data_IF_303826077052
#
_entry.id   IF_303826077052
#
_cell.length_a   1.000
_cell.length_b   1.000
_cell.length_c   1.000
_cell.angle_alpha   90.00
_cell.angle_beta   90.00
_cell.angle_gamma   90.00
#
_symmetry.space_group_name_H-M   'P 1'
#
loop_
_entity.id
_entity.type
_entity.pdbx_description
1 polymer ?
#
# COMPACT_ATOMS: atom_id res chain seq x y z
N UNK A 1 -25.59 64.41 -43.89
CA UNK A 1 -26.31 62.82 -43.17
C UNK A 1 -24.92 61.96 -42.91
N UNK A 2 -24.32 61.93 -41.50
CA UNK A 2 -23.39 61.50 -41.25
C UNK A 2 -22.98 59.61 -41.68
N UNK A 3 -22.32 59.39 -42.42
CA UNK A 3 -22.09 57.78 -42.08
C UNK A 3 -21.77 57.30 -40.62
N UNK A 4 -22.82 55.88 -40.37
CA UNK A 4 -21.75 55.00 -39.63
C UNK A 4 -21.44 53.86 -40.19
N UNK A 5 -20.07 52.83 -40.31
CA UNK A 5 -20.18 51.67 -40.30
C UNK A 5 -19.97 51.04 -39.31
N UNK A 6 -20.94 49.88 -38.84
CA UNK A 6 -20.39 49.26 -37.35
C UNK A 6 -19.64 48.11 -37.75
N UNK A 7 -18.65 48.24 -37.50
CA UNK A 7 -17.48 47.17 -37.56
C UNK A 7 -17.65 45.76 -36.31
N UNK A 8 -18.32 44.83 -36.85
CA UNK A 8 -18.24 43.36 -35.61
C UNK A 8 -17.34 42.91 -35.44
N UNK A 9 -16.99 43.66 -34.36
CA UNK A 9 -15.89 42.68 -33.39
C UNK A 9 -16.29 41.39 -33.01
N UNK A 10 -15.68 40.27 -33.85
CA UNK A 10 -16.08 38.87 -33.05
C UNK A 10 -14.97 38.78 -31.95
N UNK A 11 -15.56 38.64 -30.66
CA UNK A 11 -15.10 37.84 -30.10
C UNK A 11 -14.82 36.84 -29.98
N UNK A 12 -13.96 36.49 -30.28
CA UNK A 12 -13.20 35.11 -29.92
C UNK A 12 -13.24 34.57 -28.18
N UNK A 13 -14.41 34.47 -27.91
CA UNK A 13 -13.91 33.18 -26.66
C UNK A 13 -13.29 32.34 -26.58
N UNK A 14 -12.16 32.43 -26.51
CA UNK A 14 -11.12 30.70 -26.30
C UNK A 14 -10.88 30.20 -25.25
N UNK A 15 -12.43 29.27 -25.05
CA UNK A 15 -13.04 28.30 -23.95
C UNK A 15 -11.48 27.57 -23.80
N UNK A 16 -10.59 28.06 -22.95
CA UNK A 16 -9.70 27.32 -22.51
C UNK A 16 -10.17 26.07 -21.87
N UNK A 17 -10.30 24.70 -22.19
CA UNK A 17 -10.71 23.82 -20.92
C UNK A 17 -9.78 24.03 -19.74
N UNK A 18 -9.90 23.94 -18.56
CA UNK A 18 -9.18 23.52 -17.92
C UNK A 18 -9.27 22.40 -17.97
N UNK A 19 -8.31 21.48 -18.10
CA UNK A 19 -7.78 20.28 -18.09
C UNK A 19 -7.52 20.16 -16.42
N UNK A 20 -8.74 19.24 -15.96
CA UNK A 20 -8.56 19.23 -14.35
C UNK A 20 -7.71 17.87 -14.58
N UNK A 21 -5.92 17.98 -13.78
CA UNK A 21 -5.52 16.50 -13.58
C UNK A 21 -6.42 15.70 -12.74
N UNK A 22 -7.00 14.88 -13.54
CA UNK A 22 -7.48 13.90 -12.73
C UNK A 22 -6.12 12.55 -12.87
N UNK A 23 -5.47 12.64 -11.87
CA UNK A 23 -4.95 10.93 -11.36
C UNK A 23 -6.24 10.09 -11.55
N UNK A 24 -6.06 8.91 -12.59
CA UNK A 24 -6.80 7.74 -12.21
C UNK A 24 -6.75 7.03 -10.38
N UNK A 25 -7.48 7.00 -10.11
CA UNK A 25 -8.02 6.26 -8.42
C UNK A 25 -8.73 4.72 -9.79
N UNK A 26 -7.54 3.48 -8.88
CA UNK A 26 -7.64 2.85 -8.98
C UNK A 26 -8.16 2.11 -7.37
N UNK A 27 -9.56 1.36 -7.28
CA UNK A 27 -9.50 0.76 -5.51
C UNK A 27 -9.67 -1.04 -6.15
N UNK A 28 -8.65 -1.86 -5.54
CA UNK A 28 -9.15 -2.98 -5.14
C UNK A 28 -9.22 -3.86 -4.11
N UNK A 29 -10.21 -4.77 -4.15
CA UNK A 29 -10.71 -5.45 -2.85
C UNK A 29 -9.41 -6.97 -3.08
N UNK A 30 -9.15 -7.41 -1.97
CA UNK A 30 -8.02 -8.56 -1.64
C UNK A 30 -8.75 -9.38 -2.31
N UNK A 31 -8.02 -10.30 -3.31
CA UNK A 31 -8.13 -11.85 -3.84
C UNK A 31 -7.98 -12.69 -2.57
N UNK A 32 -7.26 -12.66 -1.66
CA UNK A 32 -7.07 -13.31 -0.70
C UNK A 32 -6.81 -12.65 0.66
N UNK A 33 -7.44 -13.27 1.56
CA UNK A 33 -7.21 -13.23 3.09
C UNK A 33 -7.03 -14.00 3.95
N UNK A 34 -6.38 -13.64 5.57
CA UNK A 34 -6.29 -14.71 6.53
C UNK A 34 -5.74 -14.14 7.83
N UNK A 35 -6.11 -14.24 8.93
CA UNK A 35 -5.02 -14.18 9.96
C UNK A 35 -4.42 -15.48 10.93
N UNK A 36 -3.18 -15.86 10.72
CA UNK A 36 -2.60 -16.55 11.28
C UNK A 36 -2.24 -16.69 12.85
N UNK A 37 -2.63 -17.28 13.35
CA UNK A 37 -2.29 -17.18 15.05
C UNK A 37 -1.50 -18.10 15.72
N UNK A 38 -0.02 -17.22 16.54
CA UNK A 38 0.52 -18.27 17.09
C UNK A 38 0.27 -19.09 18.20
N UNK A 39 0.29 -20.55 18.37
CA UNK A 39 0.09 -21.28 19.83
C UNK A 39 0.98 -22.09 20.13
N UNK A 40 0.89 -21.99 21.37
CA UNK A 40 2.06 -23.34 21.94
C UNK A 40 2.11 -24.67 21.13
N UNK A 41 0.72 -25.51 20.88
CA UNK A 41 1.13 -26.68 20.34
C UNK A 41 0.88 -26.59 19.42
N UNK A 42 1.54 -25.75 18.22
CA UNK A 42 1.60 -26.12 16.77
C UNK A 42 -0.24 -25.68 16.23
N UNK A 43 -0.68 -24.93 16.13
CA UNK A 43 -1.98 -24.49 15.39
C UNK A 43 -2.19 -24.25 14.21
N UNK A 44 -2.62 -25.41 13.41
CA UNK A 44 -2.73 -25.75 12.04
C UNK A 44 -4.19 -24.92 11.90
N UNK A 45 -4.51 -24.02 12.72
CA UNK A 45 -5.82 -23.44 12.37
C UNK A 45 -5.53 -22.60 11.27
N UNK A 46 -6.21 -23.01 9.93
CA UNK A 46 -6.80 -21.77 9.29
C UNK A 46 -7.64 -20.91 9.50
N UNK A 47 -7.78 -19.33 9.18
CA UNK A 47 -8.74 -18.51 9.83
C UNK A 47 -9.02 -18.14 8.58
N UNK A 48 -8.83 -17.89 6.70
CA UNK A 48 -9.43 -17.50 5.75
C UNK A 48 -10.71 -17.36 5.63
N UNK A 49 -11.61 -18.19 6.05
CA UNK A 49 -13.33 -18.26 5.77
C UNK A 49 -13.70 -17.39 6.97
N UNK A 50 -12.91 -16.70 7.56
CA UNK A 50 -13.29 -15.76 9.25
C UNK A 50 -13.89 -14.46 8.81
N UNK A 51 -14.59 -13.89 9.00
CA UNK A 51 -15.27 -12.43 8.82
C UNK A 51 -14.76 -11.47 9.09
N UNK A 52 -13.71 -11.56 10.32
CA UNK A 52 -12.85 -11.02 10.54
C UNK A 52 -11.23 -11.10 10.75
N UNK A 53 -10.47 -10.12 10.40
CA UNK A 53 -8.64 -10.05 10.51
C UNK A 53 -8.31 -9.81 11.52
N UNK A 54 -7.34 -9.90 11.76
CA UNK A 54 -6.64 -9.99 13.50
C UNK A 54 -5.26 -9.59 14.06
N UNK A 55 -4.86 -8.69 14.46
CA UNK A 55 -3.51 -8.12 14.82
C UNK A 55 -3.15 -8.77 16.16
N UNK A 56 -2.79 -9.31 16.86
CA UNK A 56 -2.26 -9.09 17.94
C UNK A 56 -1.10 -9.60 18.65
N UNK A 57 -0.50 -8.76 19.60
CA UNK A 57 0.44 -9.05 20.75
C UNK A 57 -0.31 -9.48 21.72
N UNK A 58 0.65 -10.72 22.83
CA UNK A 58 0.30 -11.14 24.06
C UNK A 58 1.04 -12.23 24.53
N UNK A 59 1.19 -11.95 25.76
CA UNK A 59 1.92 -12.49 27.17
C UNK A 59 0.68 -12.94 28.38
N UNK A 60 1.17 -14.20 28.68
CA UNK A 60 0.13 -14.40 29.83
C UNK A 60 0.92 -15.26 30.95
N UNK A 61 2.12 -14.93 30.79
CA UNK A 61 3.11 -15.16 32.35
C UNK A 61 3.80 -16.48 31.91
N UNK A 62 3.47 -17.33 30.61
CA UNK A 62 4.21 -18.59 30.00
C UNK A 62 5.14 -18.08 29.05
N UNK A 63 6.61 -18.29 28.96
CA UNK A 63 7.33 -18.04 27.60
C UNK A 63 7.31 -18.82 26.63
N UNK A 64 6.30 -20.27 27.10
CA UNK A 64 5.82 -20.92 26.16
C UNK A 64 4.35 -20.52 25.10
N UNK A 65 4.29 -19.38 26.07
CA UNK A 65 2.37 -18.83 25.30
C UNK A 65 2.73 -17.69 24.91
N UNK A 66 3.64 -17.41 24.05
CA UNK A 66 3.12 -16.15 23.62
C UNK A 66 2.57 -16.65 22.36
N UNK A 67 1.33 -15.25 22.22
CA UNK A 67 0.31 -15.27 21.66
C UNK A 67 0.27 -14.12 20.47
N UNK A 68 1.09 -14.28 19.30
CA UNK A 68 0.72 -13.46 18.49
C UNK A 68 0.09 -13.77 17.23
N UNK A 69 -0.86 -12.49 16.92
CA UNK A 69 -1.52 -12.97 15.75
C UNK A 69 -1.40 -11.79 14.65
N UNK A 70 -1.23 -11.98 13.33
CA UNK A 70 -0.78 -11.61 12.28
C UNK A 70 -1.71 -11.61 11.30
N UNK A 71 -2.32 -10.43 10.39
CA UNK A 71 -2.94 -10.42 9.06
C UNK A 71 -1.91 -10.73 7.75
N UNK A 72 -2.95 -11.35 7.01
CA UNK A 72 -2.25 -11.57 5.55
C UNK A 72 -3.34 -11.07 4.63
N UNK A 73 -2.50 -10.18 3.67
CA UNK A 73 -3.55 -9.99 2.32
C UNK A 73 -3.09 -10.31 1.12
N UNK A 74 -3.65 -10.51 -0.05
CA UNK A 74 -3.15 -10.12 -1.51
C UNK A 74 -4.23 -9.71 -2.17
N UNK A 75 -3.74 -8.76 -3.37
CA UNK A 75 -4.66 -8.31 -4.56
C UNK A 75 -4.12 -8.71 -5.62
N UNK A 76 -5.40 -8.07 -6.59
CA UNK A 76 -5.23 -8.66 -8.08
C UNK A 76 -4.63 -7.23 -8.64
N UNK A 77 -3.29 -6.96 -9.11
CA UNK A 77 -2.73 -5.66 -9.69
C UNK A 77 -2.77 -5.68 -10.94
N UNK A 78 -3.53 -6.54 -11.68
CA UNK A 78 -3.84 -7.13 -12.99
C UNK A 78 -4.04 -5.77 -13.57
N UNK A 79 -5.25 -4.48 -12.97
CA UNK A 79 -5.57 -3.29 -13.54
C UNK A 79 -4.75 -2.57 -13.21
N UNK A 80 -3.31 -2.54 -12.41
CA UNK A 80 -2.72 -1.51 -12.34
C UNK A 80 -1.59 -1.38 -13.86
N UNK A 81 -1.13 0.04 -13.87
CA UNK A 81 -0.53 0.35 -15.05
C UNK A 81 1.57 -0.68 -14.66
N UNK A 82 1.71 -1.09 -15.46
CA UNK A 82 2.88 -2.12 -15.28
C UNK A 82 4.03 -1.52 -14.74
N UNK A 83 3.72 -0.07 -15.70
CA UNK A 83 5.43 1.28 -15.10
C UNK A 83 5.30 1.45 -13.58
N UNK A 84 5.66 1.03 -12.92
CA UNK A 84 6.21 1.38 -11.52
C UNK A 84 6.60 2.75 -11.19
N UNK A 85 6.76 3.91 -12.39
CA UNK A 85 7.11 5.18 -12.59
C UNK A 85 5.08 5.56 -12.25
N UNK A 86 4.40 5.46 -12.97
CA UNK A 86 2.77 5.57 -12.93
C UNK A 86 2.36 5.85 -11.86
N UNK A 87 3.04 4.86 -10.80
CA UNK A 87 2.21 4.77 -9.49
C UNK A 87 2.85 5.97 -8.58
N UNK A 88 2.08 6.87 -8.18
CA UNK A 88 1.65 8.15 -7.77
C UNK A 88 1.74 7.89 -5.96
N UNK A 89 0.79 7.27 -5.80
CA UNK A 89 0.46 6.77 -4.19
C UNK A 89 -0.33 5.46 -4.11
N UNK A 90 -0.36 4.82 -2.90
CA UNK A 90 -0.83 3.41 -2.85
C UNK A 90 -1.26 3.66 -1.03
N UNK A 91 -2.38 3.58 -1.24
CA UNK A 91 -3.22 3.98 0.51
C UNK A 91 -3.51 2.17 0.58
N UNK A 92 -3.15 1.45 1.74
CA UNK A 92 -3.65 -0.10 1.97
C UNK A 92 -4.75 0.16 3.63
N UNK A 93 -6.20 0.13 3.36
CA UNK A 93 -7.48 0.43 4.24
C UNK A 93 -7.42 -0.90 4.68
N UNK A 94 -7.94 -0.90 6.25
CA UNK A 94 -8.47 -1.92 7.25
C UNK A 94 -9.57 -1.19 7.77
N UNK A 95 -10.68 -1.80 7.66
CA UNK A 95 -11.96 -1.16 8.53
C UNK A 95 -11.73 -1.80 10.42
N UNK A 96 -11.07 -1.42 11.40
CA UNK A 96 -10.84 -1.48 12.56
C UNK A 96 -12.46 -1.32 12.93
N UNK A 97 -13.01 -2.86 13.45
CA UNK A 97 -14.48 -2.63 13.79
C UNK A 97 -14.33 -2.61 15.57
N UNK A 98 -13.45 -3.51 16.06
CA UNK A 98 -13.54 -3.78 17.34
C UNK A 98 -12.13 -4.65 17.97
N UNK A 99 -12.02 -4.43 19.51
CA UNK A 99 -10.65 -4.17 19.91
C UNK A 99 -11.57 -5.89 21.14
N UNK A 100 -10.41 -6.36 21.57
CA UNK A 100 -10.74 -7.85 22.64
C UNK A 100 -9.64 -7.58 23.62
N UNK A 101 -9.80 -7.95 24.70
CA UNK A 101 -8.23 -8.08 25.89
C UNK A 101 -8.39 -7.04 26.39
N UNK A 102 -7.46 -6.22 25.94
CA UNK A 102 -6.73 -5.02 26.59
C UNK A 102 -6.86 -3.72 24.95
N UNK A 103 -6.77 -2.54 25.60
CA UNK A 103 -7.40 -1.58 24.28
C UNK A 103 -6.03 -1.38 23.94
N UNK A 104 -6.17 -1.44 22.22
CA UNK A 104 -4.61 -1.97 21.49
C UNK A 104 -4.76 -0.45 21.10
N UNK A 105 -5.11 0.92 21.10
CA UNK A 105 -5.31 1.91 20.94
C UNK A 105 -3.94 2.64 21.17
N UNK A 106 -3.16 3.31 20.17
CA UNK A 106 -1.64 3.83 20.16
C UNK A 106 -0.39 2.69 20.29
N UNK A 107 -1.18 1.39 19.85
CA UNK A 107 0.02 0.40 18.81
C UNK A 107 0.42 0.98 17.81
N UNK A 108 1.64 0.50 17.35
CA UNK A 108 1.88 0.97 15.64
C UNK A 108 2.22 -0.44 15.22
N UNK A 109 1.00 -0.85 14.31
CA UNK A 109 0.97 -2.35 13.15
C UNK A 109 1.72 -1.68 12.05
N UNK A 110 2.65 -2.25 11.89
CA UNK A 110 3.47 -2.53 10.42
C UNK A 110 3.32 -3.58 9.57
N UNK A 111 3.47 -2.99 8.34
CA UNK A 111 3.21 -3.60 6.88
C UNK A 111 4.44 -4.24 6.37
N UNK A 112 4.70 -5.63 5.97
CA UNK A 112 5.72 -6.27 5.45
C UNK A 112 5.22 -7.11 4.65
N UNK A 113 6.59 -7.38 3.35
CA UNK A 113 6.32 -8.45 2.33
C UNK A 113 6.25 -9.82 2.32
N UNK A 114 5.45 -10.60 2.01
CA UNK A 114 5.57 -11.72 2.05
C UNK A 114 7.06 -12.56 1.04
N UNK A 115 7.49 -13.42 1.91
CA UNK A 115 7.89 -13.55 0.45
C UNK A 115 8.26 -14.58 0.12
N UNK A 116 7.38 -15.56 0.42
CA UNK A 116 6.45 -16.91 -0.09
C UNK A 116 5.04 -17.03 -0.55
N UNK A 117 4.45 -17.34 -1.77
CA UNK A 117 3.04 -17.72 -1.81
C UNK A 117 2.92 -18.66 -0.68
N UNK A 118 1.06 -18.40 -0.48
CA UNK A 118 0.49 -18.71 0.45
C UNK A 118 -0.81 -18.76 0.05
N UNK A 119 -1.54 -19.91 0.63
CA UNK A 119 -3.29 -19.90 0.36
C UNK A 119 -4.09 -19.94 1.40
N UNK A 120 -4.89 -19.18 0.76
CA UNK A 120 -5.95 -18.58 1.67
C UNK A 120 -6.44 -19.72 2.56
N UNK A 121 -6.89 -21.09 1.61
CA UNK A 121 -7.57 -22.16 2.48
C UNK A 121 -7.29 -22.83 3.57
N UNK A 122 -5.86 -22.86 3.36
CA UNK A 122 -4.82 -23.76 3.83
C UNK A 122 -3.94 -23.18 4.97
N UNK A 123 -3.17 -21.78 4.42
CA UNK A 123 -2.03 -21.42 5.45
C UNK A 123 -2.40 -21.31 6.75
N UNK A 124 -1.48 -21.42 8.01
CA UNK A 124 -1.60 -21.48 9.22
C UNK A 124 -0.50 -20.50 9.48
N UNK A 125 -0.20 -20.66 11.32
CA UNK A 125 0.87 -20.31 11.69
C UNK A 125 2.35 -20.95 11.05
N UNK A 126 2.37 -22.13 11.05
CA UNK A 126 3.26 -22.94 10.85
C UNK A 126 3.38 -23.28 9.23
N UNK A 127 2.23 -23.26 8.34
CA UNK A 127 2.45 -23.79 7.10
C UNK A 127 1.74 -22.44 6.43
N UNK A 128 2.67 -22.15 5.26
CA UNK A 128 1.99 -21.32 3.93
C UNK A 128 0.55 -22.18 3.44
N UNK A 129 0.81 -23.50 3.14
CA UNK A 129 -0.18 -24.58 2.79
C UNK A 129 0.53 -25.30 3.73
N UNK A 130 -1.28 -26.08 4.03
CA UNK A 130 -1.50 -27.00 4.91
C UNK A 130 -2.81 -27.29 5.00
N UNK A 131 -2.91 -28.83 3.52
CA UNK A 131 -4.17 -29.29 3.39
C UNK A 131 -4.71 -30.39 4.29
N UNK A 132 -4.26 -30.46 5.70
CA UNK A 132 -4.58 -31.52 6.27
C UNK A 132 -4.02 -33.10 6.24
N UNK A 133 -3.38 -33.75 5.15
CA UNK A 133 -3.03 -34.48 4.59
C UNK A 133 -1.56 -34.62 4.36
N UNK A 134 -1.30 -35.24 3.58
CA UNK A 134 0.42 -35.01 3.49
C UNK A 134 1.57 -34.47 3.05
N UNK A 135 1.03 -33.21 2.75
CA UNK A 135 1.36 -32.53 1.78
C UNK A 135 1.55 -30.80 2.94
N UNK A 136 2.29 -30.68 3.45
CA UNK A 136 2.97 -29.90 4.26
C UNK A 136 3.83 -28.90 3.66
N UNK A 137 3.47 -27.53 3.55
CA UNK A 137 4.63 -26.73 2.81
C UNK A 137 4.87 -25.88 4.22
N UNK A 138 6.05 -26.15 4.58
CA UNK A 138 5.98 -24.58 6.30
C UNK A 138 6.52 -23.30 5.58
N UNK A 139 6.45 -22.49 6.40
CA UNK A 139 7.25 -21.32 6.39
C UNK A 139 8.60 -22.00 6.34
N UNK A 140 9.76 -20.87 5.72
CA UNK A 140 11.24 -21.60 6.08
C UNK A 140 11.79 -20.98 7.62
N UNK A 141 11.12 -19.90 7.78
CA UNK A 141 11.41 -19.61 9.66
C UNK A 141 11.05 -20.90 10.07
N UNK A 142 10.29 -22.25 9.81
CA UNK A 142 9.83 -23.32 10.32
C UNK A 142 10.31 -24.42 10.36
N UNK A 143 11.32 -24.92 11.10
CA UNK A 143 12.25 -26.10 11.45
C UNK A 143 11.15 -27.36 11.57
N UNK A 144 10.82 -28.33 10.90
CA UNK A 144 10.33 -29.02 10.95
C UNK A 144 11.18 -30.82 11.17
N UNK A 145 11.63 -30.37 12.84
CA UNK A 145 12.43 -31.59 13.08
C UNK A 145 13.29 -31.61 14.38
N UNK A 146 13.23 -30.02 15.41
CA UNK A 146 13.71 -29.90 16.45
C UNK A 146 12.50 -29.73 17.36
N UNK A 147 12.87 -30.13 19.16
CA UNK A 147 11.76 -29.80 20.11
C UNK A 147 11.48 -28.59 20.18
N UNK A 148 10.18 -28.08 19.79
CA UNK A 148 9.35 -27.15 20.25
C UNK A 148 10.21 -26.00 20.72
N UNK A 149 10.34 -24.73 19.80
CA UNK A 149 10.81 -23.82 20.37
C UNK A 149 11.12 -22.51 19.40
N UNK A 150 10.04 -22.18 18.34
CA UNK A 150 9.68 -21.01 17.76
C UNK A 150 10.82 -20.46 17.01
N UNK A 151 9.62 -20.11 15.68
CA UNK A 151 8.39 -19.99 15.18
C UNK A 151 7.58 -20.06 13.79
N UNK A 152 6.82 -20.44 13.16
CA UNK A 152 6.12 -19.99 12.16
C UNK A 152 5.86 -18.29 12.28
N UNK A 153 4.81 -17.93 11.59
CA UNK A 153 3.95 -16.48 12.20
C UNK A 153 4.04 -15.75 10.70
N UNK A 154 4.43 -16.52 8.92
CA UNK A 154 4.76 -16.61 7.85
C UNK A 154 6.25 -15.64 7.43
N UNK A 155 6.57 -16.03 6.28
CA UNK A 155 7.90 -15.73 6.07
C UNK A 155 7.71 -14.09 5.60
N UNK A 156 8.18 -13.63 6.11
CA UNK A 156 8.39 -11.92 5.44
C UNK A 156 9.65 -11.04 5.59
N UNK A 157 9.77 -10.33 4.97
CA UNK A 157 10.80 -9.26 5.07
C UNK A 157 11.14 -8.98 6.05
N UNK A 158 11.73 -8.23 6.67
CA UNK A 158 12.65 -7.97 7.97
C UNK A 158 11.81 -6.16 7.89
N UNK A 159 12.21 -5.64 6.62
CA UNK A 159 11.77 -4.57 5.93
C UNK A 159 10.54 -4.11 6.34
N UNK A 160 10.61 -2.95 7.08
CA UNK A 160 9.34 -2.23 7.24
C UNK A 160 8.89 -1.14 6.30
N UNK A 161 7.69 -1.56 5.79
CA UNK A 161 7.42 -1.28 4.31
C UNK A 161 6.36 0.37 4.44
N UNK A 162 5.42 0.12 5.60
CA UNK A 162 4.98 0.88 6.19
C UNK A 162 4.70 0.99 7.31
N UNK A 163 4.03 1.87 8.19
CA UNK A 163 3.78 1.47 9.60
C UNK A 163 2.36 2.54 9.95
N UNK A 164 0.80 1.97 10.60
CA UNK A 164 0.10 2.97 11.19
C UNK A 164 -0.25 2.67 12.46
N UNK A 165 -0.12 3.99 12.97
CA UNK A 165 -0.87 3.74 14.74
C UNK A 165 -2.20 3.26 14.67
N UNK A 166 -2.29 2.62 15.73
CA UNK A 166 -4.02 1.82 16.08
C UNK A 166 -4.95 2.98 16.43
N UNK A 167 -6.18 3.49 15.93
CA UNK A 167 -6.79 4.29 16.70
C UNK A 167 -7.35 4.85 17.49
N UNK A 168 -7.93 5.60 18.37
CA UNK A 168 -8.33 5.69 19.74
C UNK A 168 -9.81 5.25 19.96
N UNK A 169 -10.71 5.25 18.61
CA UNK A 169 -11.59 4.38 18.12
C UNK A 169 -11.95 3.31 17.28
N UNK A 170 -12.77 2.76 17.43
CA UNK A 170 -13.22 1.50 16.69
C UNK A 170 -14.30 1.69 15.82
N UNK A 171 -14.71 1.23 14.41
CA UNK A 171 -15.71 1.67 13.49
C UNK A 171 -14.97 3.01 12.40
N UNK A 172 -13.56 2.86 12.30
CA UNK A 172 -12.75 3.87 11.69
C UNK A 172 -11.69 2.86 10.58
N UNK A 173 -11.57 3.46 9.76
CA UNK A 173 -10.18 3.04 9.13
C UNK A 173 -9.07 3.30 9.65
N UNK A 174 -7.77 2.41 9.20
CA UNK A 174 -6.62 2.39 9.30
C UNK A 174 -5.77 2.07 8.27
N UNK A 175 -5.20 2.58 8.10
CA UNK A 175 -4.53 2.96 6.78
C UNK A 175 -2.97 3.26 6.75
N UNK A 176 -2.11 2.46 5.73
CA UNK A 176 -0.84 2.63 5.70
C UNK A 176 -0.46 3.31 3.94
N UNK A 177 0.33 3.52 3.83
CA UNK A 177 1.11 4.37 2.77
C UNK A 177 2.53 3.44 2.59
N UNK A 178 1.66 2.13 1.38
CA UNK A 178 2.32 0.99 0.70
C UNK A 178 2.97 1.62 -0.48
N UNK A 179 2.86 2.85 -0.91
CA UNK A 179 3.80 2.90 -2.52
C UNK A 179 4.52 2.56 -2.52
N UNK A 180 5.58 2.78 -2.04
CA UNK A 180 7.06 1.90 -1.80
C UNK A 180 6.78 0.73 -2.46
N UNK A 181 6.28 -0.63 -1.70
CA UNK A 181 5.52 -1.40 -1.42
C UNK A 181 4.88 -2.03 -3.36
N UNK A 182 3.91 -1.11 -3.44
CA UNK A 182 3.74 -1.59 -5.01
C UNK A 182 4.71 -0.89 -5.93
N UNK A 183 5.45 0.04 -6.15
CA UNK A 183 6.40 0.24 -6.76
C UNK A 183 7.06 -1.21 -7.20
N UNK A 184 7.63 -2.11 -6.35
CA UNK A 184 8.30 -2.88 -5.90
C UNK A 184 8.12 -4.10 -7.38
N UNK A 185 6.32 -4.18 -6.39
CA UNK A 185 5.53 -5.55 -7.09
C UNK A 185 5.65 -4.93 -8.44
N UNK A 186 5.05 -3.83 -9.11
CA UNK A 186 4.59 -3.51 -9.84
C UNK A 186 5.97 -3.86 -10.87
N UNK A 187 7.21 -2.96 -10.85
CA UNK A 187 8.42 -3.52 -11.35
C UNK A 187 8.92 -5.11 -11.60
N UNK A 188 8.26 -5.93 -10.91
CA UNK A 188 8.35 -7.29 -11.28
C UNK A 188 9.59 -7.74 -9.79
N UNK A 189 10.19 -6.87 -9.06
CA UNK A 189 11.58 -7.35 -7.96
C UNK A 189 11.15 -8.67 -7.43
N UNK A 190 10.05 -9.07 -7.38
CA UNK A 190 9.18 -9.99 -6.58
C UNK A 190 8.30 -11.04 -7.17
N UNK A 191 8.78 -12.39 -6.84
CA UNK A 191 7.42 -13.04 -7.39
C UNK A 191 6.14 -13.25 -6.94
N UNK A 192 6.43 -12.51 -5.26
CA UNK A 192 5.17 -12.71 -4.22
C UNK A 192 4.70 -11.49 -3.98
N UNK A 193 3.39 -11.28 -4.17
CA UNK A 193 2.98 -10.00 -3.90
C UNK A 193 1.42 -9.64 -2.96
N UNK A 194 2.35 -10.91 -1.78
CA UNK A 194 1.17 -10.95 -0.49
C UNK A 194 2.04 -10.21 0.54
N UNK A 195 1.44 -9.68 1.37
CA UNK A 195 1.71 -8.65 2.48
C UNK A 195 0.89 -9.24 3.80
N UNK A 196 1.93 -9.12 4.88
CA UNK A 196 1.71 -9.33 6.31
C UNK A 196 1.66 -8.11 7.20
N UNK A 197 0.59 -7.96 8.20
CA UNK A 197 0.85 -6.95 9.13
C UNK A 197 0.73 -7.50 10.18
N UNK A 198 1.42 -6.90 10.90
CA UNK A 198 2.07 -7.16 12.58
C UNK A 198 2.06 -6.10 13.32
N UNK A 199 1.94 -6.61 14.53
CA UNK A 199 2.41 -5.82 15.93
C UNK A 199 3.92 -5.23 15.30
N UNK A 200 4.05 -3.84 15.52
CA UNK A 200 5.60 -3.22 15.74
C UNK A 200 6.58 -4.03 16.66
N UNK A 201 5.70 -4.19 18.50
CA UNK A 201 6.28 -4.70 19.04
C UNK A 201 5.62 -5.85 19.51
N UNK A 202 5.60 -6.81 18.80
CA UNK A 202 5.47 -8.39 19.20
C UNK A 202 6.16 -8.70 20.03
N UNK A 203 5.35 -9.45 21.52
CA UNK A 203 5.88 -9.67 22.05
C UNK A 203 6.51 -11.05 22.38
N UNK A 204 8.15 -11.38 22.58
CA UNK A 204 8.22 -12.25 22.00
C UNK A 204 8.89 -13.23 23.13
N UNK A 205 9.25 -12.54 24.28
CA UNK A 205 8.95 -13.06 25.88
C UNK A 205 8.27 -12.57 27.12
N UNK A 206 8.91 -12.94 28.05
CA UNK A 206 8.15 -11.47 28.82
C UNK A 206 8.89 -10.36 29.07
N UNK A 207 7.49 -9.74 29.30
CA UNK A 207 7.89 -8.34 28.91
C UNK A 207 8.07 -7.44 30.62
N UNK A 208 8.25 -8.11 31.44
CA UNK A 208 8.71 -7.46 33.02
C UNK A 208 7.38 -6.63 33.45
N UNK A 209 6.27 -6.54 32.80
CA UNK A 209 5.01 -5.63 32.95
C UNK A 209 3.94 -6.34 33.76
N UNK A 210 4.06 -7.60 33.73
CA UNK A 210 2.80 -8.53 34.02
C UNK A 210 1.96 -9.14 31.88
N UNK A 211 1.36 -9.93 32.29
CA UNK A 211 0.11 -10.46 31.76
C UNK A 211 -0.31 -9.33 30.81
N UNK A 212 -0.33 -9.12 29.63
CA UNK A 212 -0.18 -8.53 28.20
C UNK A 212 -1.40 -9.23 27.22
N UNK A 213 -2.60 -8.34 26.24
CA UNK A 213 -3.19 -9.27 25.36
C UNK A 213 -3.64 -7.75 24.62
N UNK A 214 -3.06 -7.44 23.86
CA UNK A 214 -3.82 -6.53 23.29
C UNK A 214 -3.97 -6.79 21.52
N UNK A 215 -5.23 -6.38 21.44
CA UNK A 215 -6.13 -7.07 19.94
C UNK A 215 -7.05 -6.83 19.35
N UNK A 216 -6.09 -6.15 17.95
CA UNK A 216 -7.70 -5.34 17.06
C UNK A 216 -8.45 -6.64 16.09
N UNK A 217 -9.64 -6.23 16.03
CA UNK A 217 -10.13 -6.66 14.94
C UNK A 217 -10.44 -6.23 13.90
N UNK A 218 -9.78 -6.53 12.36
CA UNK A 218 -10.79 -5.85 10.99
C UNK A 218 -11.55 -6.60 10.54
N UNK A 219 -12.53 -6.14 9.92
CA UNK A 219 -13.36 -6.85 8.49
C UNK A 219 -12.62 -7.56 8.15
N UNK A 220 -12.61 -9.13 7.38
CA UNK A 220 -12.26 -9.32 5.70
C UNK A 220 -13.25 -9.32 5.42
N UNK A 221 -12.86 -9.67 3.98
CA UNK A 221 -13.67 -9.76 2.82
C UNK A 221 -14.57 -10.98 3.10
N UNK A 222 -14.98 -11.83 3.69
CA UNK A 222 -15.67 -12.82 4.18
C UNK A 222 -16.95 -12.28 4.86
N UNK A 223 -16.66 -10.80 5.60
CA UNK A 223 -17.63 -10.22 5.80
C UNK A 223 -18.88 -9.59 4.52
N UNK A 224 -20.15 -9.85 5.21
CA UNK A 224 -20.57 -9.52 4.23
C UNK A 224 -21.45 -8.44 3.77
N UNK A 225 -20.75 -7.31 4.08
CA UNK A 225 -21.02 -5.98 3.41
C UNK A 225 -19.65 -5.65 2.95
N UNK A 226 -19.54 -5.52 1.64
CA UNK A 226 -18.06 -5.32 1.09
C UNK A 226 -17.69 -3.58 1.23
N UNK A 227 -18.84 -2.97 1.88
CA UNK A 227 -18.19 -1.13 2.08
C UNK A 227 -16.82 -1.35 3.41
N UNK A 228 -16.77 -2.64 3.84
CA UNK A 228 -16.20 -2.49 4.80
C UNK A 228 -14.87 -3.87 4.53
N UNK A 229 -14.45 -4.24 3.71
CA UNK A 229 -13.84 -4.82 3.16
C UNK A 229 -12.59 -3.94 3.12
N UNK A 230 -11.02 -5.12 3.85
CA UNK A 230 -9.86 -4.46 3.16
C UNK A 230 -10.23 -3.19 1.61
N UNK A 231 -9.13 -2.87 1.41
CA UNK A 231 -9.20 -2.23 0.08
C UNK A 231 -7.25 -1.75 -0.08
N UNK A 232 -7.11 -1.84 -1.42
CA UNK A 232 -6.14 -1.25 -1.85
C UNK A 232 -6.08 -0.04 -3.04
N UNK A 233 -5.91 0.92 -1.97
CA UNK A 233 -6.48 2.32 -3.20
C UNK A 233 -5.20 3.12 -3.82
N UNK A 234 -4.89 2.99 -5.04
CA UNK A 234 -3.85 3.12 -5.82
C UNK A 234 -4.11 4.55 -6.87
N UNK A 235 -3.80 5.84 -6.52
CA UNK A 235 -3.37 7.10 -7.62
C UNK A 235 -2.27 6.73 -8.56
N UNK A 236 -2.80 6.96 -10.05
CA UNK A 236 -1.89 6.78 -11.12
C UNK A 236 -1.80 8.01 -11.53
N UNK A 237 -0.67 7.99 -12.44
CA UNK A 237 -0.48 8.88 -13.37
C UNK A 237 -0.70 8.42 -14.85
N UNK A 238 -0.57 9.29 -16.01
CA UNK A 238 -0.41 8.96 -17.45
C UNK A 238 0.51 9.19 -17.93
N UNK A 239 1.78 9.84 -17.17
CA UNK A 239 3.17 9.92 -17.75
C UNK A 239 4.28 9.79 -16.27
N UNK A 240 5.16 9.69 -16.11
CA UNK A 240 6.27 9.65 -15.19
C UNK A 240 5.94 11.10 -14.80
N UNK A 241 6.62 10.85 -13.63
CA UNK A 241 7.30 12.11 -12.46
C UNK A 241 7.98 13.15 -13.75
N UNK A 242 8.26 14.31 -14.04
CA UNK A 242 9.35 14.97 -14.68
C UNK A 242 8.85 14.74 -16.09
N UNK A 243 8.12 13.86 -16.72
CA UNK A 243 8.28 13.57 -18.16
C UNK A 243 7.22 14.84 -18.69
N UNK A 244 8.40 15.46 -19.18
CA UNK A 244 7.59 17.05 -20.00
C UNK A 244 7.18 16.82 -20.83
N UNK A 245 7.68 16.27 -21.89
CA UNK A 245 7.06 16.13 -23.48
C UNK A 245 6.19 15.17 -23.31
N UNK A 246 5.83 15.10 -22.48
CA UNK A 246 4.11 13.52 -22.43
C UNK A 246 4.99 12.17 -23.55
N UNK A 247 5.79 11.83 -23.72
CA UNK A 247 6.13 10.69 -24.84
C UNK A 247 6.25 9.35 -23.50
N UNK A 248 6.16 9.17 -22.51
CA UNK A 248 6.06 8.06 -21.68
C UNK A 248 7.65 7.84 -21.09
N UNK A 249 8.79 8.58 -21.95
CA UNK A 249 9.75 8.17 -20.98
C UNK A 249 10.90 9.77 -20.68
N UNK A 250 10.56 9.45 -19.04
CA UNK A 250 11.59 10.47 -19.06
C UNK A 250 13.30 10.69 -18.82
N UNK A 251 13.53 11.39 -19.85
CA UNK A 251 14.78 11.09 -20.11
C UNK A 251 15.48 12.82 -21.00
N UNK A 252 16.77 12.77 -21.33
CA UNK A 252 17.32 14.17 -21.66
C UNK A 252 15.94 14.87 -22.53
N UNK A 253 15.09 14.17 -23.15
CA UNK A 253 14.81 15.43 -23.75
C UNK A 253 13.14 15.86 -23.28
N UNK A 254 13.31 15.49 -22.17
CA UNK A 254 12.87 16.38 -20.97
C UNK A 254 13.26 17.43 -20.38
N UNK A 255 14.39 17.69 -20.75
CA UNK A 255 15.02 18.92 -20.01
C UNK A 255 14.39 20.11 -20.32
N UNK A 256 14.98 20.29 -21.87
CA UNK A 256 13.81 21.67 -22.51
C UNK A 256 12.48 22.25 -22.13
N UNK A 257 11.52 21.32 -22.27
CA UNK A 257 10.71 21.15 -21.90
C UNK A 257 10.57 21.42 -20.31
N UNK A 258 11.18 21.53 -19.49
CA UNK A 258 11.22 21.33 -18.22
C UNK A 258 11.62 22.37 -17.46
N UNK A 259 12.84 23.13 -18.22
CA UNK A 259 13.21 24.74 -18.80
C UNK A 259 12.10 26.08 -18.90
N UNK A 260 11.25 25.28 -19.96
CA UNK A 260 10.12 25.90 -20.53
C UNK A 260 9.00 26.12 -19.70
N UNK A 261 8.79 25.16 -18.41
CA UNK A 261 7.84 25.04 -17.76
C UNK A 261 7.81 25.98 -16.43
N UNK A 262 9.68 26.18 -16.29
CA UNK A 262 9.62 26.98 -15.17
C UNK A 262 10.05 28.20 -15.47
N UNK A 263 10.20 28.65 -16.62
CA UNK A 263 10.53 29.83 -17.35
C UNK A 263 9.21 30.67 -17.85
N UNK A 264 8.28 30.07 -17.93
CA UNK A 264 6.85 29.99 -18.64
C UNK A 264 5.62 29.12 -18.74
N UNK A 265 5.07 28.88 -17.69
CA UNK A 265 3.57 27.71 -17.83
C UNK A 265 2.65 28.01 -19.29
N UNK A 266 2.44 29.37 -19.74
CA UNK A 266 1.76 29.97 -20.71
C UNK A 266 2.35 29.33 -22.31
N UNK A 267 3.74 29.58 -22.26
CA UNK A 267 4.27 28.94 -23.38
C UNK A 267 4.78 27.47 -23.32
N UNK A 268 5.05 26.87 -22.29
CA UNK A 268 4.81 25.28 -21.56
C UNK A 268 3.29 24.82 -22.49
N UNK A 269 2.47 25.31 -21.85
CA UNK A 269 0.92 24.90 -22.27
C UNK A 269 0.82 24.67 -23.59
N UNK A 270 1.11 25.94 -24.31
CA UNK A 270 1.19 25.85 -25.58
C UNK A 270 1.67 25.27 -26.64
N UNK A 271 2.76 24.56 -26.21
CA UNK A 271 3.84 23.50 -27.02
C UNK A 271 3.83 22.16 -26.81
N UNK A 272 3.27 22.01 -25.64
CA UNK A 272 2.51 20.34 -25.13
C UNK A 272 1.67 20.64 -24.20
N UNK A 273 0.41 21.08 -24.70
CA UNK A 273 -1.05 20.96 -24.90
C UNK A 273 -1.92 19.72 -23.76
N UNK A 274 -1.20 19.13 -24.69
CA UNK A 274 -1.55 17.48 -23.76
C UNK A 274 -0.72 16.99 -22.57
N UNK A 275 0.25 18.00 -22.28
CA UNK A 275 0.88 17.64 -21.46
C UNK A 275 0.43 17.89 -20.05
N UNK A 276 0.51 17.21 -18.86
CA UNK A 276 0.34 18.30 -17.54
C UNK A 276 1.47 18.72 -17.03
N UNK A 277 0.98 20.52 -17.26
CA UNK A 277 2.25 21.07 -16.53
C UNK A 277 2.63 20.51 -15.08
N UNK A 278 1.96 19.81 -14.41
CA UNK A 278 2.50 19.79 -13.05
C UNK A 278 3.30 18.24 -13.13
N UNK A 279 3.59 18.15 -14.12
CA UNK A 279 5.08 16.78 -14.13
C UNK A 279 6.19 17.26 -13.47
N UNK A 280 6.47 18.76 -14.05
CA UNK A 280 7.75 19.84 -13.52
C UNK A 280 7.70 19.81 -11.78
N UNK A 281 6.57 19.63 -10.96
CA UNK A 281 6.58 19.61 -10.03
C UNK A 281 6.64 18.29 -9.32
N UNK A 282 8.40 18.55 -9.20
CA UNK A 282 9.34 16.62 -9.16
C UNK A 282 9.46 16.96 -7.98
N UNK A 283 9.45 17.80 -6.61
CA UNK A 283 9.22 17.59 -5.26
C UNK A 283 7.86 17.55 -4.89
N UNK A 284 6.87 17.41 -5.31
CA UNK A 284 5.59 17.15 -5.28
C UNK A 284 4.63 18.40 -3.85
N UNK A 285 5.52 19.23 -4.10
CA UNK A 285 4.98 20.58 -3.13
C UNK A 285 4.11 21.65 -3.50
N UNK A 286 3.37 21.00 -5.04
CA UNK A 286 2.17 21.87 -5.36
C UNK A 286 2.63 23.01 -6.33
N UNK A 287 3.70 23.46 -6.54
CA UNK A 287 4.39 24.13 -7.00
C UNK A 287 5.89 24.25 -7.84
N UNK A 288 5.24 24.61 -9.51
CA UNK A 288 6.92 23.87 -10.22
C UNK A 288 7.46 25.37 -10.00
N UNK A 289 8.79 25.22 -9.58
CA UNK A 289 9.88 26.34 -9.19
C UNK A 289 11.04 25.78 -9.53
N UNK A 290 12.25 27.07 -9.10
CA UNK A 290 13.48 26.45 -9.09
C UNK A 290 13.70 25.27 -8.05
N UNK A 291 13.08 25.22 -7.51
CA UNK A 291 13.51 23.67 -6.56
C UNK A 291 12.55 22.87 -6.60
N UNK A 292 12.24 22.67 -8.01
CA UNK A 292 11.86 21.14 -8.63
C UNK A 292 12.97 20.72 -9.33
N UNK A 293 14.22 21.83 -9.59
CA UNK A 293 15.78 21.26 -10.59
C UNK A 293 16.30 19.88 -9.83
N UNK A 294 16.37 20.19 -8.64
CA UNK A 294 17.54 18.79 -7.94
C UNK A 294 16.41 17.88 -7.85
N UNK A 295 15.21 17.48 -7.33
CA UNK A 295 14.25 16.59 -7.53
C UNK A 295 14.22 15.65 -9.16
N UNK A 296 13.86 16.42 -10.25
CA UNK A 296 14.28 16.68 -11.34
C UNK A 296 15.33 16.12 -12.18
N UNK A 297 16.60 16.26 -11.67
CA UNK A 297 17.92 15.72 -12.32
C UNK A 297 18.15 14.24 -11.26
N UNK A 298 17.50 14.00 -10.14
CA UNK A 298 17.25 12.66 -9.21
C UNK A 298 16.48 11.41 -10.06
N UNK A 299 15.62 12.01 -10.47
CA UNK A 299 14.64 10.85 -11.23
C UNK A 299 15.31 11.01 -12.23
N UNK A 300 15.75 12.14 -13.30
CA UNK A 300 16.84 11.53 -14.43
C UNK A 300 18.07 10.42 -14.23
N UNK A 301 18.47 10.69 -13.21
CA UNK A 301 19.65 9.21 -13.28
C UNK A 301 19.30 8.19 -12.52
N UNK A 302 18.21 7.89 -11.99
CA UNK A 302 17.50 6.79 -11.30
C UNK A 302 18.21 6.41 -9.60
#
# INVERSE_FOLDING_TARGET
MKLFAQTLLLVAVSCAAVLTVQADTVVLDPQADNWINSCSNGCTVNNGDNVYLRVRTSWWGNPREVKNFRTLLQFDLSALPTDPALIKDATLGLYYYQWAHGDPAGRTYNVYRLVNSWDETTSTWQARYDDGLKDVIYWDSYWAGEPAYKPGGGDFDEMVYAEAVVPASTDEWMTWDVTGLLKEWVGGDYANDGLIIADADEIESDPGTGAVSLHAHFRSREYSNSAYWPYLEVETRDFPLGDMNCDGTLSFLDIDPFVLAIDSRDDYEAEYPDCDYYNADCNEDGTVSFLDIDPFVELLDG
#
